data_IF_151463937743
#
_entry.id   IF_151463937743
#
_cell.length_a   1.000
_cell.length_b   1.000
_cell.length_c   1.000
_cell.angle_alpha   90.00
_cell.angle_beta   90.00
_cell.angle_gamma   90.00
#
_symmetry.space_group_name_H-M   'P 1'
#
loop_
_entity.id
_entity.type
_entity.pdbx_description
1 polymer ?
#
# COMPACT_ATOMS: atom_id res chain seq x y z
N UNK A 1 10.95 19.82 31.19
CA UNK A 1 12.00 19.56 30.57
C UNK A 1 11.28 17.63 30.36
N UNK A 2 10.81 17.65 29.16
CA UNK A 2 10.02 16.68 28.68
C UNK A 2 10.69 15.70 27.80
N UNK A 3 10.99 14.23 28.92
CA UNK A 3 12.15 13.29 28.40
C UNK A 3 11.39 11.92 27.72
N UNK A 4 11.92 11.89 26.59
CA UNK A 4 11.59 10.27 25.71
C UNK A 4 10.50 9.87 25.97
N UNK A 5 9.78 10.00 24.61
CA UNK A 5 8.89 8.95 24.22
C UNK A 5 9.22 8.29 22.53
N UNK A 6 10.52 8.03 22.51
CA UNK A 6 11.10 7.32 21.91
C UNK A 6 11.03 5.44 22.04
N UNK A 7 9.42 5.11 22.42
CA UNK A 7 9.98 3.69 22.85
C UNK A 7 10.80 3.33 21.20
N UNK A 8 11.89 2.60 20.97
CA UNK A 8 12.37 1.76 20.40
C UNK A 8 11.47 0.78 20.02
N UNK A 9 11.14 0.64 18.95
CA UNK A 9 10.11 -0.26 17.90
C UNK A 9 11.42 -1.20 17.70
N UNK A 10 11.07 -2.66 18.12
CA UNK A 10 12.35 -3.47 17.81
C UNK A 10 12.13 -3.62 16.11
N UNK A 11 13.00 -3.13 15.35
CA UNK A 11 13.52 -3.68 14.34
C UNK A 11 12.17 -4.94 13.41
N UNK A 12 11.90 -4.75 11.92
CA UNK A 12 11.34 -5.60 11.31
C UNK A 12 11.54 -6.79 11.02
N UNK A 13 12.44 -7.44 11.48
CA UNK A 13 13.32 -8.84 11.25
C UNK A 13 12.30 -9.45 11.16
N UNK A 14 11.14 -9.83 11.81
CA UNK A 14 10.36 -11.34 11.68
C UNK A 14 9.10 -10.96 11.61
N UNK A 15 8.77 -10.29 10.68
CA UNK A 15 6.82 -10.63 9.89
C UNK A 15 6.67 -11.56 9.34
N UNK A 16 6.25 -12.50 10.28
CA UNK A 16 5.78 -13.84 9.58
C UNK A 16 4.53 -12.90 8.62
N UNK A 17 5.09 -13.63 7.46
CA UNK A 17 3.92 -13.29 6.21
C UNK A 17 2.74 -14.11 6.17
N UNK A 18 1.93 -13.84 7.15
CA UNK A 18 0.89 -14.32 7.21
C UNK A 18 -0.26 -13.64 6.56
N UNK A 19 -1.14 -14.78 5.09
CA UNK A 19 -1.76 -14.95 4.31
C UNK A 19 -3.36 -14.25 4.53
N UNK A 20 -3.56 -12.92 4.41
CA UNK A 20 -4.76 -12.36 4.59
C UNK A 20 -5.82 -13.54 4.17
N UNK A 21 -6.87 -13.40 5.15
CA UNK A 21 -7.68 -14.06 5.38
C UNK A 21 -9.19 -13.55 4.53
N UNK A 22 -9.71 -14.15 3.93
CA UNK A 22 -10.74 -13.41 2.25
C UNK A 22 -11.57 -12.25 3.45
N UNK A 23 -11.72 -12.28 4.60
CA UNK A 23 -12.49 -11.24 5.30
C UNK A 23 -11.62 -9.94 5.43
N UNK A 24 -10.36 -9.90 5.90
CA UNK A 24 -9.12 -8.55 6.17
C UNK A 24 -9.15 -8.35 4.45
N UNK A 25 -9.11 -9.02 3.44
CA UNK A 25 -9.04 -8.62 1.93
C UNK A 25 -9.97 -7.67 1.38
N UNK A 26 -11.02 -8.23 2.06
CA UNK A 26 -12.50 -7.45 1.82
C UNK A 26 -12.46 -6.16 2.51
N UNK A 27 -12.09 -6.26 3.51
CA UNK A 27 -12.73 -5.04 4.72
C UNK A 27 -11.24 -3.81 4.39
N UNK A 28 -10.22 -4.68 3.95
CA UNK A 28 -8.86 -3.47 3.54
C UNK A 28 -9.35 -3.00 2.36
N UNK A 29 -9.75 -3.87 0.92
CA UNK A 29 -10.29 -3.24 0.49
C UNK A 29 -11.27 -2.24 -0.02
N UNK A 30 -12.55 -2.39 0.96
CA UNK A 30 -13.21 -1.25 1.14
C UNK A 30 -12.87 -0.18 1.90
N UNK A 31 -12.16 -0.23 3.13
CA UNK A 31 -11.44 1.16 3.37
C UNK A 31 -10.37 1.82 2.47
N UNK A 32 -9.91 1.57 1.66
CA UNK A 32 -8.75 1.63 0.68
C UNK A 32 -9.90 2.37 -0.03
N UNK A 33 -11.14 2.03 -0.64
CA UNK A 33 -11.99 2.92 -1.31
C UNK A 33 -12.53 4.34 -1.18
N UNK A 34 -13.02 3.56 0.68
CA UNK A 34 -13.72 4.94 1.17
C UNK A 34 -12.85 6.21 1.69
N UNK A 35 -11.45 5.67 1.87
CA UNK A 35 -10.65 6.87 2.58
C UNK A 35 -9.92 7.30 1.08
N UNK A 36 -9.32 6.63 -0.10
CA UNK A 36 -8.07 7.28 -0.73
C UNK A 36 -9.29 7.10 -2.16
N UNK A 37 -10.48 6.75 -2.28
CA UNK A 37 -11.43 6.65 -3.89
C UNK A 37 -10.90 5.61 -4.67
N UNK A 38 -10.04 5.20 -4.66
CA UNK A 38 -9.08 3.91 -5.33
C UNK A 38 -7.52 3.18 -5.28
N UNK A 39 -7.53 2.02 -5.33
CA UNK A 39 -6.31 1.62 -5.26
C UNK A 39 -5.23 1.99 -5.59
N UNK A 40 -5.28 2.81 -6.79
CA UNK A 40 -4.85 3.52 -7.26
C UNK A 40 -3.80 5.20 -7.20
N UNK A 41 -5.13 5.17 -6.34
CA UNK A 41 -4.96 7.01 -5.61
C UNK A 41 -4.54 6.71 -4.36
N UNK A 42 -4.53 5.30 -3.98
CA UNK A 42 -3.60 5.18 -2.15
C UNK A 42 -2.16 4.66 -2.82
N UNK A 43 -1.97 4.02 -3.64
CA UNK A 43 0.00 3.96 -4.07
C UNK A 43 0.40 5.47 -4.65
N UNK A 44 -0.47 6.23 -5.34
CA UNK A 44 0.32 7.82 -5.33
C UNK A 44 0.13 8.58 -3.65
N UNK A 45 -0.50 8.75 -2.95
CA UNK A 45 -0.45 9.00 -1.37
C UNK A 45 0.81 8.35 -0.83
N UNK A 46 1.10 7.11 -0.88
CA UNK A 46 2.42 5.96 -0.72
C UNK A 46 4.02 6.46 -1.17
N UNK A 47 4.07 6.62 -2.98
CA UNK A 47 4.92 7.13 -3.74
C UNK A 47 5.56 8.77 -2.99
N UNK A 48 4.34 9.65 -2.76
CA UNK A 48 4.05 10.62 -2.02
C UNK A 48 5.19 10.52 -0.95
N UNK A 49 4.76 9.76 0.17
CA UNK A 49 5.12 9.05 1.84
C UNK A 49 6.95 8.64 1.52
N UNK A 50 7.13 7.82 0.23
CA UNK A 50 8.48 7.62 0.01
C UNK A 50 9.63 8.88 -0.15
N UNK A 51 9.39 9.91 -0.67
CA UNK A 51 9.89 10.62 -0.34
C UNK A 51 9.89 12.03 0.90
N UNK A 52 9.26 11.37 1.57
CA UNK A 52 9.17 11.93 2.83
C UNK A 52 10.68 11.12 3.95
N UNK A 53 10.67 10.03 3.74
CA UNK A 53 11.54 9.02 4.17
C UNK A 53 12.86 9.44 4.29
N UNK A 54 12.75 9.85 2.78
CA UNK A 54 14.50 10.70 2.90
C UNK A 54 14.82 12.12 3.74
N UNK A 55 13.62 12.39 4.37
CA UNK A 55 13.88 13.50 5.42
C UNK A 55 14.06 13.31 6.23
N UNK A 56 14.28 12.25 7.28
CA UNK A 56 14.51 11.35 8.18
C UNK A 56 15.90 12.16 9.16
N UNK A 57 15.65 12.70 10.48
CA UNK A 57 16.92 12.43 11.29
C UNK A 57 17.88 11.76 11.24
N UNK A 58 19.25 12.30 10.65
CA UNK A 58 20.57 11.37 10.69
C UNK A 58 20.32 10.82 12.15
N UNK A 59 20.84 9.22 12.61
CA UNK A 59 21.04 8.89 13.37
C UNK A 59 19.37 8.30 14.21
N UNK A 60 18.18 8.68 13.35
CA UNK A 60 16.86 7.59 14.50
C UNK A 60 17.09 6.50 14.04
N UNK A 61 17.72 5.90 12.36
CA UNK A 61 17.58 4.84 11.57
C UNK A 61 19.03 4.88 11.19
N UNK A 62 19.19 3.49 10.79
CA UNK A 62 20.62 3.45 10.19
C UNK A 62 20.10 3.32 8.54
N UNK A 63 20.82 3.34 7.46
CA UNK A 63 20.33 3.05 6.20
C UNK A 63 19.82 1.92 5.70
N UNK A 64 20.32 1.07 6.03
CA UNK A 64 19.74 -0.90 5.65
C UNK A 64 18.40 -0.39 6.20
N UNK A 65 17.80 0.08 7.72
CA UNK A 65 16.63 0.03 7.85
C UNK A 65 14.94 0.89 6.77
N UNK A 66 15.94 2.16 6.74
CA UNK A 66 15.41 3.29 5.75
C UNK A 66 15.01 2.17 3.99
N UNK A 67 16.15 1.42 4.08
CA UNK A 67 15.88 0.82 2.86
C UNK A 67 15.08 -0.12 2.76
N UNK A 68 15.01 -0.97 3.53
CA UNK A 68 14.24 -2.18 3.93
C UNK A 68 12.59 -2.03 3.44
N UNK A 69 12.25 -0.78 4.73
CA UNK A 69 11.23 0.13 4.69
C UNK A 69 10.96 0.54 2.90
N UNK A 70 11.17 1.30 2.30
CA UNK A 70 11.08 1.90 1.06
C UNK A 70 10.86 0.55 -0.07
N UNK A 71 12.06 -0.51 0.18
CA UNK A 71 11.82 -1.82 -0.40
C UNK A 71 10.26 -2.04 -0.21
N UNK A 72 9.39 -2.12 0.87
CA UNK A 72 8.53 -3.08 1.45
C UNK A 72 7.52 -2.00 0.61
N UNK A 73 7.33 -0.48 1.00
CA UNK A 73 6.42 -0.01 0.25
C UNK A 73 6.29 0.11 -0.84
N UNK A 74 7.31 0.02 -1.68
CA UNK A 74 7.38 0.07 -3.02
C UNK A 74 6.81 -1.56 -3.81
N UNK A 75 6.64 -2.86 -2.73
CA UNK A 75 6.15 -3.17 -3.07
C UNK A 75 4.86 -3.17 -3.10
N UNK A 76 4.07 -2.77 -2.13
CA UNK A 76 2.83 -2.49 -1.88
C UNK A 76 2.25 -1.77 -3.14
N UNK A 77 3.16 -0.85 -3.82
CA UNK A 77 2.66 0.47 -4.45
C UNK A 77 2.77 -0.63 -6.04
N UNK A 78 3.45 -1.02 -5.89
CA UNK A 78 3.46 -2.17 -7.52
C UNK A 78 1.90 -3.26 -7.25
N UNK A 79 1.74 -3.49 -5.89
CA UNK A 79 0.82 -4.86 -6.09
C UNK A 79 -0.56 -4.17 -6.16
N UNK A 80 -0.94 -2.74 -5.87
CA UNK A 80 -2.01 -1.67 -5.82
C UNK A 80 -2.08 -1.13 -7.30
N UNK A 81 -0.81 -0.95 -8.13
CA UNK A 81 -1.04 -0.25 -9.10
C UNK A 81 -1.31 -1.68 -10.39
N UNK A 82 -1.61 -3.23 -9.70
CA UNK A 82 -1.57 -4.25 -10.54
C UNK A 82 -2.84 -4.95 -10.79
N UNK A 83 -3.69 -4.18 -9.43
CA UNK A 83 -5.24 -4.30 -9.59
C UNK A 83 -6.56 -4.25 -10.60
N UNK A 84 -5.45 -3.33 -10.82
CA UNK A 84 -6.55 -3.22 -12.59
C UNK A 84 -6.33 -4.33 -14.06
N UNK A 85 -7.44 -5.36 -13.17
CA UNK A 85 -7.75 -6.24 -14.27
C UNK A 85 -8.30 -7.67 -14.05
N UNK A 86 -10.16 -6.84 -13.28
CA UNK A 86 -10.85 -7.97 -12.74
C UNK A 86 -12.29 -7.21 -12.38
N UNK A 87 -12.37 -6.56 -13.49
CA UNK A 87 -13.49 -5.32 -13.79
C UNK A 87 -14.11 -4.29 -14.59
N UNK A 88 -13.51 -4.92 -15.91
CA UNK A 88 -14.36 -4.67 -16.96
C UNK A 88 -14.52 -5.52 -17.67
N UNK A 89 -16.15 -5.86 -17.17
CA UNK A 89 -16.92 -6.76 -18.19
C UNK A 89 -17.22 -5.69 -18.87
N UNK A 90 -16.45 -6.24 -20.50
CA UNK A 90 -16.96 -5.63 -21.27
C UNK A 90 -18.31 -6.19 -22.06
N UNK A 91 -19.53 -5.58 -21.45
CA UNK A 91 -21.16 -5.79 -21.95
C UNK A 91 -21.14 -5.37 -23.52
N UNK A 92 -20.64 -6.99 -24.46
CA UNK A 92 -20.64 -6.73 -25.61
C UNK A 92 -22.41 -6.88 -25.69
N UNK A 93 -23.27 -5.92 -26.14
CA UNK A 93 -24.63 -5.84 -26.39
C UNK A 93 -24.64 -6.42 -28.03
N UNK A 94 -25.20 -7.49 -28.33
CA UNK A 94 -25.08 -8.00 -29.18
C UNK A 94 -25.97 -6.74 -30.19
N UNK A 95 -25.66 -6.29 -31.07
CA UNK A 95 -26.32 -5.18 -32.24
C UNK A 95 -27.27 -6.95 -32.89
N UNK A 96 -28.44 -7.25 -32.52
CA UNK A 96 -29.36 -7.69 -33.49
C UNK A 96 -30.63 -6.42 -33.36
N UNK A 97 -30.25 -6.18 -34.72
CA UNK A 97 -31.19 -5.93 -35.63
C UNK A 97 -31.37 -6.10 -36.67
N UNK A 98 -32.03 -7.21 -37.01
CA UNK A 98 -33.02 -8.02 -38.66
C UNK A 98 -34.12 -6.79 -38.11
N UNK A 99 -35.09 -6.96 -39.24
CA UNK A 99 -35.13 -8.06 -40.18
C UNK A 99 -33.86 -7.69 -41.53
#
# INVERSE_FOLDING_TARGET
MALNIYRRVPFFGFMKTEKLTKTQKKQLSRFIVERYGSPQEFAKVLDRNLEMLFYIEEEVFTPREVQGVVSALRGIIVALRQKKQAGSKQVWFPLTSGP
#
